data_IF_944644247658
#
_entry.id   IF_944644247658
#
_cell.length_a   1.000
_cell.length_b   1.000
_cell.length_c   1.000
_cell.angle_alpha   90.00
_cell.angle_beta   90.00
_cell.angle_gamma   90.00
#
_symmetry.space_group_name_H-M   'P 1'
#
loop_
_entity.id
_entity.type
_entity.pdbx_description
1 polymer ?
#
# COMPACT_ATOMS: atom_id res chain seq x y z
N UNK A 1 14.93 11.63 6.06
CA UNK A 1 15.27 11.13 4.64
C UNK A 1 14.39 12.30 3.54
N UNK A 2 14.60 12.44 2.21
CA UNK A 2 14.27 13.71 1.44
C UNK A 2 12.99 13.48 0.77
N UNK A 3 12.24 12.46 1.35
CA UNK A 3 11.14 12.00 0.89
C UNK A 3 10.89 11.59 -0.66
N UNK A 4 11.67 11.23 -1.39
CA UNK A 4 12.03 10.58 -2.26
C UNK A 4 11.88 9.03 -2.77
N UNK A 5 11.33 8.81 -3.89
CA UNK A 5 11.15 7.33 -4.04
C UNK A 5 12.32 7.05 -4.48
N UNK A 6 12.65 5.54 -4.24
CA UNK A 6 14.42 4.72 -5.02
C UNK A 6 14.21 3.27 -4.91
N UNK A 7 14.17 3.19 -6.36
CA UNK A 7 14.24 1.62 -6.81
C UNK A 7 15.17 1.06 -6.43
N UNK A 8 15.47 0.19 -5.59
CA UNK A 8 16.45 -0.59 -5.20
C UNK A 8 16.77 -1.70 -6.28
N UNK A 9 18.38 -1.69 -6.43
CA UNK A 9 19.10 -2.44 -7.79
C UNK A 9 18.86 -3.83 -7.40
N UNK A 10 18.84 -4.58 -5.78
CA UNK A 10 18.66 -6.13 -5.24
C UNK A 10 18.19 -5.65 -4.19
N UNK A 11 16.91 -6.66 -3.22
CA UNK A 11 16.59 -7.12 -2.66
C UNK A 11 16.32 -8.68 -2.43
N UNK A 12 16.79 -8.56 -1.08
CA UNK A 12 16.75 -10.35 -0.61
C UNK A 12 15.60 -10.97 -0.83
N UNK A 13 15.32 -12.15 -1.37
CA UNK A 13 13.99 -12.86 -1.21
C UNK A 13 12.90 -12.92 -0.09
N UNK A 14 11.45 -12.39 -0.41
CA UNK A 14 11.01 -11.87 0.41
C UNK A 14 10.67 -13.64 1.26
N UNK A 15 10.73 -13.26 2.45
CA UNK A 15 10.45 -15.11 3.18
C UNK A 15 8.74 -14.42 4.23
N UNK A 16 7.62 -15.29 3.70
CA UNK A 16 6.48 -14.89 4.48
C UNK A 16 6.29 -15.73 5.43
N UNK A 17 6.09 -15.01 6.71
CA UNK A 17 6.05 -15.20 8.03
C UNK A 17 5.19 -16.43 7.92
N UNK A 18 5.64 -17.50 8.62
CA UNK A 18 4.53 -18.49 8.79
C UNK A 18 4.72 -18.99 9.88
N UNK A 19 3.21 -19.01 10.65
CA UNK A 19 2.97 -19.04 12.01
C UNK A 19 2.02 -20.73 11.95
N UNK A 20 2.61 -21.56 12.67
CA UNK A 20 2.16 -22.68 13.01
C UNK A 20 1.04 -22.87 13.94
N UNK A 21 -0.09 -22.86 13.38
CA UNK A 21 -1.33 -23.06 14.56
C UNK A 21 -2.31 -23.78 14.14
N UNK A 22 -1.69 -25.09 13.83
CA UNK A 22 -2.76 -26.30 13.38
C UNK A 22 -2.83 -26.97 15.12
N UNK A 23 -2.52 -26.74 15.53
CA UNK A 23 -2.75 -27.54 17.12
C UNK A 23 -3.19 -26.52 17.93
N UNK A 24 -3.53 -25.22 17.45
CA UNK A 24 -4.45 -24.29 18.46
C UNK A 24 -5.95 -24.49 18.40
N UNK A 25 -6.20 -24.11 19.84
CA UNK A 25 -7.98 -24.24 19.87
C UNK A 25 -8.26 -22.88 19.27
N UNK A 26 -9.63 -23.25 18.89
CA UNK A 26 -10.11 -21.89 18.05
C UNK A 26 -10.39 -20.77 18.76
N UNK A 27 -10.48 -20.37 19.94
CA UNK A 27 -10.79 -19.38 20.77
C UNK A 27 -9.18 -18.41 20.48
N UNK A 28 -8.23 -19.21 20.90
CA UNK A 28 -6.67 -18.58 20.46
C UNK A 28 -6.84 -18.03 19.04
N UNK A 29 -7.09 -19.15 18.09
CA UNK A 29 -6.56 -18.71 16.44
C UNK A 29 -7.38 -17.45 16.77
N UNK A 30 -9.24 -16.94 16.62
CA UNK A 30 -10.06 -15.87 16.87
C UNK A 30 -8.97 -14.67 17.20
N UNK A 31 -8.69 -14.81 18.34
CA UNK A 31 -7.90 -14.05 19.24
C UNK A 31 -6.66 -13.22 18.54
N UNK A 32 -5.85 -14.07 18.43
CA UNK A 32 -4.44 -14.00 17.16
C UNK A 32 -4.83 -13.11 15.97
N UNK A 33 -6.02 -13.98 15.35
CA UNK A 33 -6.17 -12.87 14.47
C UNK A 33 -6.96 -11.80 14.24
N UNK A 34 -7.43 -11.50 15.27
CA UNK A 34 -8.13 -10.76 15.51
C UNK A 34 -6.87 -9.09 16.51
N UNK A 35 -5.96 -9.57 16.76
CA UNK A 35 -5.44 -8.59 17.54
C UNK A 35 -4.17 -8.49 16.20
N UNK A 36 -3.63 -9.35 15.26
CA UNK A 36 -3.15 -9.02 13.97
C UNK A 36 -3.94 -7.68 13.03
N UNK A 37 -5.41 -8.07 12.86
CA UNK A 37 -6.39 -7.60 12.29
C UNK A 37 -6.38 -6.38 12.84
N UNK A 38 -6.09 -5.38 14.24
CA UNK A 38 -5.82 -4.58 14.41
C UNK A 38 -4.52 -3.97 14.50
N UNK A 39 -3.42 -4.87 14.44
CA UNK A 39 -1.85 -4.07 13.98
C UNK A 39 -2.06 -3.86 12.86
N UNK A 40 -2.43 -4.52 11.97
CA UNK A 40 -2.65 -4.09 10.84
C UNK A 40 -2.88 -3.04 10.08
N UNK A 41 -4.37 -2.70 10.83
CA UNK A 41 -5.39 -1.32 10.87
C UNK A 41 -4.57 -0.21 11.07
N UNK A 42 -3.87 -0.62 12.13
CA UNK A 42 -3.36 0.87 13.21
C UNK A 42 -2.27 0.92 12.58
N UNK A 43 -0.95 0.18 12.05
CA UNK A 43 0.48 0.59 11.97
C UNK A 43 0.40 0.23 10.78
N UNK A 44 0.86 1.16 9.77
CA UNK A 44 1.24 0.70 8.58
C UNK A 44 2.70 -0.38 8.68
N UNK A 45 3.03 -0.23 7.20
CA UNK A 45 4.45 -1.00 7.06
C UNK A 45 5.74 0.16 7.20
N UNK A 46 6.39 -0.10 7.14
CA UNK A 46 8.26 0.79 6.85
C UNK A 46 7.90 1.14 5.52
N UNK A 47 8.07 2.63 5.33
CA UNK A 47 7.87 3.31 4.22
C UNK A 47 9.20 3.99 3.89
N UNK A 48 9.98 3.34 4.37
CA UNK A 48 11.38 4.00 4.19
C UNK A 48 12.30 2.62 3.95
N UNK A 49 12.40 1.84 4.48
CA UNK A 49 12.60 0.60 3.92
C UNK A 49 12.34 -0.56 3.43
N UNK A 50 12.99 -0.94 3.03
CA UNK A 50 12.38 -2.22 1.87
C UNK A 50 11.82 -3.75 3.45
N UNK A 51 10.58 -4.38 3.29
CA UNK A 51 10.14 -3.96 2.43
C UNK A 51 8.68 -3.31 2.71
N UNK A 52 8.11 -2.66 1.54
CA UNK A 52 6.76 -1.63 2.30
C UNK A 52 5.34 -2.46 2.11
N UNK A 53 5.23 -3.98 2.44
CA UNK A 53 4.16 -4.38 2.54
C UNK A 53 5.01 -5.95 3.53
N UNK A 54 3.94 -6.27 4.16
CA UNK A 54 3.99 -7.43 5.13
C UNK A 54 3.37 -8.36 4.62
N UNK A 55 3.21 -10.10 4.45
CA UNK A 55 2.71 -10.85 4.43
C UNK A 55 3.24 -12.20 5.76
N UNK A 56 1.90 -12.35 6.00
CA UNK A 56 1.77 -13.29 7.34
C UNK A 56 0.85 -14.79 7.00
N UNK A 57 1.18 -15.78 7.40
CA UNK A 57 0.47 -16.98 6.95
C UNK A 57 0.34 -18.00 8.35
N UNK A 58 -0.92 -17.91 8.85
CA UNK A 58 -1.72 -18.76 9.62
C UNK A 58 -1.65 -20.08 9.15
N UNK A 59 -1.23 -21.27 9.51
CA UNK A 59 -1.41 -22.79 9.25
C UNK A 59 -2.33 -23.20 9.88
N UNK A 60 -3.92 -23.25 9.93
CA UNK A 60 -4.58 -24.17 10.74
C UNK A 60 -5.22 -25.06 10.24
N UNK A 61 -4.53 -26.01 9.44
CA UNK A 61 -4.69 -26.82 9.13
C UNK A 61 -3.50 -27.70 8.00
N UNK A 62 -3.72 -28.82 7.91
CA UNK A 62 -2.86 -29.42 6.61
C UNK A 62 -2.43 -28.79 5.58
N UNK A 63 -4.04 -28.48 4.78
CA UNK A 63 -4.03 -28.03 3.55
C UNK A 63 -4.90 -26.68 3.92
N UNK A 64 -5.12 -25.92 5.35
CA UNK A 64 -5.87 -24.69 5.86
C UNK A 64 -4.52 -23.54 6.44
N UNK A 65 -5.07 -22.77 5.33
CA UNK A 65 -4.22 -21.35 5.59
C UNK A 65 -5.23 -20.13 5.30
N UNK A 66 -5.02 -19.04 6.80
CA UNK A 66 -5.30 -17.74 6.54
C UNK A 66 -4.32 -16.63 6.52
N UNK A 67 -3.78 -15.99 5.69
CA UNK A 67 -3.12 -15.33 4.55
C UNK A 67 -3.74 -13.37 5.10
N UNK A 68 -2.96 -13.01 5.92
CA UNK A 68 -3.26 -12.00 5.91
C UNK A 68 -1.99 -11.19 5.19
N UNK A 69 -2.37 -9.88 4.44
CA UNK A 69 -1.98 -8.95 3.80
C UNK A 69 -1.82 -7.58 4.36
N UNK A 70 -0.32 -6.73 4.48
CA UNK A 70 -0.42 -5.27 4.46
C UNK A 70 0.63 -4.54 3.69
N UNK A 71 -0.07 -3.45 3.07
CA UNK A 71 0.66 -2.86 1.75
C UNK A 71 0.62 -1.39 1.75
N UNK A 72 1.68 -0.75 1.90
CA UNK A 72 1.62 1.19 1.29
C UNK A 72 0.85 1.11 0.58
N UNK A 73 0.23 2.08 0.27
CA UNK A 73 -0.02 2.68 -0.96
C UNK A 73 0.85 3.89 -1.42
N UNK A 74 1.81 3.74 -0.89
CA UNK A 74 2.94 4.26 -2.01
C UNK A 74 3.48 3.36 -2.87
N UNK A 75 3.09 1.78 -2.90
CA UNK A 75 3.30 1.19 -3.96
C UNK A 75 2.87 0.88 -4.71
N UNK A 76 1.31 1.41 -4.97
CA UNK A 76 -0.08 0.96 -5.70
C UNK A 76 -0.74 1.81 -5.42
N UNK A 77 -1.92 2.22 -6.41
CA UNK A 77 -3.27 2.64 -6.44
C UNK A 77 -4.21 1.62 -6.42
N UNK A 78 -5.51 1.33 -6.73
CA UNK A 78 -6.73 1.00 -7.07
C UNK A 78 -6.57 0.26 -8.44
N UNK A 79 -5.65 0.87 -9.12
CA UNK A 79 -5.72 -0.03 -10.61
C UNK A 79 -4.79 -1.01 -10.77
N UNK A 80 -3.43 -0.89 -9.98
CA UNK A 80 -2.14 -1.35 -10.10
C UNK A 80 -2.60 -2.51 -8.65
N UNK A 81 -3.19 -2.35 -8.03
CA UNK A 81 -3.52 -3.58 -7.51
C UNK A 81 -4.19 -4.59 -7.80
N UNK A 82 -5.19 -3.99 -8.39
CA UNK A 82 -5.79 -5.35 -9.56
C UNK A 82 -5.09 -6.27 -10.45
N UNK A 83 -3.97 -5.48 -11.02
CA UNK A 83 -2.79 -5.72 -11.93
C UNK A 83 -1.89 -6.56 -10.72
N UNK A 84 -1.61 -6.42 -9.92
CA UNK A 84 -0.46 -7.09 -9.03
C UNK A 84 -0.76 -8.21 -8.65
N UNK A 85 -2.57 -8.35 -8.37
CA UNK A 85 -3.51 -9.27 -8.02
C UNK A 85 -3.84 -10.70 -9.06
N UNK A 86 -3.54 -10.19 -10.01
CA UNK A 86 -3.98 -10.83 -11.14
C UNK A 86 -2.28 -11.93 -11.75
N UNK A 87 -1.49 -10.81 -11.47
CA UNK A 87 -0.14 -11.28 -12.09
C UNK A 87 0.27 -12.01 -11.02
N UNK A 88 -0.14 -12.32 -9.33
CA UNK A 88 0.16 -13.20 -8.51
C UNK A 88 -0.42 -14.66 -8.42
N UNK A 89 -1.64 -14.16 -8.89
CA UNK A 89 -2.53 -15.57 -9.14
C UNK A 89 -1.81 -16.58 -10.10
N UNK A 90 -1.63 -15.53 -11.36
CA UNK A 90 -1.02 -16.28 -12.26
C UNK A 90 0.14 -17.22 -12.29
N UNK A 91 1.36 -16.14 -11.55
CA UNK A 91 2.56 -16.89 -11.11
C UNK A 91 2.41 -18.02 -9.78
N UNK A 92 1.29 -18.03 -9.29
CA UNK A 92 1.14 -18.62 -7.91
C UNK A 92 0.38 -20.18 -9.25
N UNK A 93 -0.47 -20.40 -10.08
CA UNK A 93 -0.79 -21.37 -10.57
C UNK A 93 0.31 -21.82 -11.98
N UNK A 94 1.11 -20.99 -12.38
CA UNK A 94 1.92 -21.45 -13.23
C UNK A 94 3.19 -21.07 -13.20
N UNK A 95 4.28 -21.42 -12.00
CA UNK A 95 5.23 -20.91 -11.48
C UNK A 95 6.55 -20.82 -12.88
N UNK A 96 6.09 -21.40 -13.97
CA UNK A 96 7.45 -21.20 -14.72
C UNK A 96 6.74 -20.09 -15.92
N UNK A 97 5.54 -19.53 -15.90
CA UNK A 97 5.03 -18.60 -16.65
C UNK A 97 6.23 -17.49 -16.45
N UNK A 98 6.45 -16.94 -17.93
CA UNK A 98 7.43 -15.18 -17.52
C UNK A 98 6.12 -14.46 -17.52
N UNK A 99 6.32 -13.72 -16.03
CA UNK A 99 5.66 -12.55 -15.90
C UNK A 99 6.18 -11.57 -17.01
N UNK A 100 5.22 -10.71 -17.80
CA UNK A 100 5.14 -10.39 -18.63
C UNK A 100 6.59 -8.96 -18.93
N UNK A 101 6.66 -8.98 -20.40
CA UNK A 101 7.83 -8.05 -20.94
C UNK A 101 8.01 -7.05 -20.62
N UNK A 102 9.30 -6.29 -19.98
CA UNK A 102 9.33 -4.94 -19.72
C UNK A 102 8.59 -3.97 -19.61
N UNK A 103 8.13 -3.31 -19.11
CA UNK A 103 6.95 -2.06 -18.72
C UNK A 103 8.03 -1.47 -18.72
N UNK A 104 7.29 0.15 -19.40
CA UNK A 104 7.61 1.64 -18.36
C UNK A 104 7.96 1.14 -17.16
N UNK A 105 8.94 1.42 -15.85
CA UNK A 105 8.80 1.73 -14.86
C UNK A 105 8.13 2.94 -14.21
N UNK A 106 7.71 2.58 -13.00
CA UNK A 106 7.08 3.49 -12.47
C UNK A 106 7.90 5.20 -11.89
N UNK A 107 9.35 4.88 -12.06
CA UNK A 107 10.74 5.62 -11.96
C UNK A 107 10.15 6.33 -13.09
N UNK A 108 10.03 6.28 -14.74
CA UNK A 108 10.19 6.88 -15.70
C UNK A 108 8.86 7.45 -16.35
N UNK A 109 7.79 7.16 -15.25
CA UNK A 109 6.95 7.91 -15.36
C UNK A 109 7.03 8.95 -14.27
N UNK A 110 7.37 9.34 -13.22
CA UNK A 110 8.10 10.53 -12.23
C UNK A 110 8.52 11.59 -12.73
N UNK A 111 9.56 10.70 -13.75
CA UNK A 111 10.60 11.47 -14.24
C UNK A 111 10.17 12.58 -15.38
N UNK A 112 9.30 11.79 -16.32
CA UNK A 112 8.22 12.61 -16.65
C UNK A 112 7.52 13.27 -16.95
N UNK A 113 6.79 12.96 -15.22
CA UNK A 113 5.74 14.28 -14.79
C UNK A 113 6.55 15.21 -14.19
N UNK A 114 8.19 15.23 -13.49
CA UNK A 114 9.00 15.95 -12.96
C UNK A 114 9.51 16.83 -14.16
N UNK A 115 9.82 16.21 -15.55
CA UNK A 115 10.05 17.13 -16.91
C UNK A 115 9.12 18.35 -17.11
N UNK A 116 7.52 17.69 -16.74
CA UNK A 116 6.38 18.44 -17.25
C UNK A 116 6.34 19.41 -16.53
N UNK A 117 6.79 19.44 -15.09
CA UNK A 117 6.59 21.25 -14.67
C UNK A 117 6.66 22.44 -15.22
N UNK A 118 7.68 22.48 -16.13
CA UNK A 118 8.38 23.78 -16.67
C UNK A 118 7.00 23.46 -17.91
N UNK A 119 6.13 22.71 -17.90
CA UNK A 119 5.77 23.21 -20.03
C UNK A 119 4.12 24.39 -19.26
N UNK A 120 4.02 24.32 -20.50
CA UNK A 120 2.77 25.59 -20.47
C UNK A 120 1.60 25.06 -20.14
N UNK A 121 1.40 23.63 -20.12
CA UNK A 121 0.56 22.94 -19.65
C UNK A 121 0.27 22.82 -18.12
N UNK A 122 0.89 22.64 -17.93
CA UNK A 122 1.55 22.94 -15.92
C UNK A 122 0.90 24.35 -15.55
N UNK A 123 1.98 25.13 -15.95
CA UNK A 123 1.37 26.74 -15.71
C UNK A 123 -0.28 26.71 -16.44
N UNK A 124 -0.95 26.60 -17.05
CA UNK A 124 -2.34 26.70 -17.76
C UNK A 124 -3.12 26.20 -16.35
N UNK A 125 -2.71 24.94 -16.04
CA UNK A 125 -3.64 23.98 -15.23
C UNK A 125 -3.16 24.97 -13.52
N UNK A 126 -2.36 25.36 -13.25
CA UNK A 126 -1.90 25.82 -11.73
C UNK A 126 -2.60 27.48 -11.90
N UNK A 127 -2.44 28.15 -12.99
CA UNK A 127 -3.65 29.25 -13.04
C UNK A 127 -4.54 28.62 -12.93
N UNK A 128 -5.49 28.12 -13.91
CA UNK A 128 -6.88 27.90 -13.49
C UNK A 128 -7.13 27.43 -12.14
N UNK A 129 -6.30 26.56 -10.96
CA UNK A 129 -6.87 26.17 -10.25
C UNK A 129 -7.08 27.51 -8.99
N UNK A 130 -5.28 28.41 -8.88
CA UNK A 130 -5.55 29.80 -8.63
C UNK A 130 -6.41 30.28 -8.42
N UNK A 131 -7.15 30.50 -9.89
CA UNK A 131 -8.13 31.61 -9.83
C UNK A 131 -9.42 31.62 -9.43
N UNK A 132 -9.59 29.74 -8.87
CA UNK A 132 -10.74 29.52 -8.05
C UNK A 132 -10.78 29.46 -6.39
N UNK A 133 -9.84 30.11 -6.07
CA UNK A 133 -9.31 30.35 -4.41
C UNK A 133 -10.30 31.19 -4.20
N UNK A 134 -10.93 31.47 -3.15
CA UNK A 134 -10.59 30.44 -2.19
C UNK A 134 -11.87 29.28 -2.44
N UNK A 135 -11.59 27.75 -2.65
CA UNK A 135 -12.65 26.72 -2.51
C UNK A 135 -13.73 26.87 -1.07
N UNK A 136 -14.99 26.35 -1.49
CA UNK A 136 -15.61 26.25 -0.56
C UNK A 136 -14.73 25.46 0.66
N UNK A 137 -15.27 25.19 1.97
CA UNK A 137 -14.96 24.68 3.28
C UNK A 137 -15.42 23.32 2.69
N UNK A 138 -14.61 22.08 3.76
CA UNK A 138 -15.36 20.93 4.10
C UNK A 138 -17.00 20.47 4.30
N UNK A 139 -17.29 19.57 3.95
CA UNK A 139 -18.55 19.27 4.35
C UNK A 139 -19.03 19.29 5.53
N UNK A 140 -20.07 20.36 6.55
CA UNK A 140 -19.69 19.95 8.03
C UNK A 140 -20.82 19.12 8.17
N UNK A 141 -19.92 17.48 8.60
CA UNK A 141 -20.86 17.01 8.82
C UNK A 141 -21.09 16.63 10.36
N UNK A 142 -21.44 15.99 10.73
CA UNK A 142 -21.99 15.87 12.58
C UNK A 142 -21.02 14.98 13.12
N UNK A 143 -20.38 15.30 14.07
CA UNK A 143 -18.91 14.70 14.54
C UNK A 143 -19.66 13.92 15.86
N UNK A 144 -19.29 12.92 16.12
CA UNK A 144 -19.68 11.89 17.35
C UNK A 144 -18.94 12.57 18.28
N UNK A 145 -17.95 13.16 18.33
CA UNK A 145 -16.82 13.87 18.83
C UNK A 145 -16.27 15.32 18.54
N UNK A 146 -16.69 16.24 19.68
CA UNK A 146 -16.06 17.68 19.69
C UNK A 146 -14.88 17.50 19.40
N UNK A 147 -14.11 18.25 17.93
CA UNK A 147 -12.59 18.46 17.88
C UNK A 147 -11.87 19.17 19.15
N UNK A 148 -11.05 18.62 20.03
CA UNK A 148 -10.21 19.61 21.33
C UNK A 148 -10.02 20.59 20.38
N UNK A 149 -10.09 21.59 20.53
CA UNK A 149 -9.66 22.98 19.51
C UNK A 149 -8.05 22.97 19.57
N UNK A 150 -7.07 22.36 18.64
CA UNK A 150 -6.19 22.38 18.61
C UNK A 150 -5.34 23.80 18.62
N UNK A 151 -5.19 24.69 19.82
CA UNK A 151 -4.94 25.96 19.51
C UNK A 151 -3.15 25.67 18.42
N UNK A 152 -3.18 26.30 17.30
CA UNK A 152 -2.38 26.23 16.18
C UNK A 152 -1.52 27.64 17.50
N UNK A 153 -0.63 27.12 17.50
CA UNK A 153 1.45 27.97 17.61
C UNK A 153 2.26 27.94 16.14
#
# INVERSE_FOLDING_TARGET
>A
PDGRQQVLRTVPAYQISQIEARDWKQARVDRELSLMRHEFATHGPSTDQWPLFEVRAHRLGEHRFRVSLRISLLLLDAHTEALLAREFIELYRNPTSSAAKPAPRYRDHVLALTESEGSALYQRAADYWHARMPLPGAPDLPLALQPQESTSR
#
